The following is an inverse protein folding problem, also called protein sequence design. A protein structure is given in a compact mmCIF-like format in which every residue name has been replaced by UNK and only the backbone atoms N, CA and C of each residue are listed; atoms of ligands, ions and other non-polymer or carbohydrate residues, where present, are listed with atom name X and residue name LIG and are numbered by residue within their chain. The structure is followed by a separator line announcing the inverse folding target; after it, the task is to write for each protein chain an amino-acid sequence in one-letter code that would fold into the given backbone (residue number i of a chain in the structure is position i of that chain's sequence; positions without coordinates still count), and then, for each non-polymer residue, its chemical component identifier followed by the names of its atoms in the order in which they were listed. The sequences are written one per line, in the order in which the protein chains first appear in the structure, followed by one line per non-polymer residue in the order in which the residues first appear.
data_IF_427349357406
#
_entry.id   IF_427349357406
#
_cell.length_a   1.000
_cell.length_b   1.000
_cell.length_c   1.000
_cell.angle_alpha   90.00
_cell.angle_beta   90.00
_cell.angle_gamma   90.00
#
_symmetry.space_group_name_H-M   'P 1'
#
loop_
_entity.id
_entity.type
_entity.pdbx_description
1 polymer ?
#
# COMPACT_ATOMS: atom_id res chain seq x y z
N UNK A 1 15.08 -21.08 12.60
CA UNK A 1 13.45 -21.24 12.82
C UNK A 1 13.02 -20.23 11.37
N UNK A 2 12.78 -20.64 10.77
CA UNK A 2 12.06 -20.78 9.13
C UNK A 2 11.70 -18.64 9.15
N UNK A 3 11.87 -17.64 8.93
CA UNK A 3 11.20 -16.61 8.74
C UNK A 3 10.07 -16.86 7.69
N UNK A 4 8.64 -17.27 8.15
CA UNK A 4 7.69 -17.87 7.20
C UNK A 4 7.51 -16.07 6.64
N UNK A 5 7.39 -16.29 5.01
CA UNK A 5 7.36 -15.55 3.95
C UNK A 5 5.61 -14.86 4.29
N UNK A 6 5.92 -13.81 5.18
CA UNK A 6 4.12 -13.31 4.96
C UNK A 6 4.06 -12.48 4.10
N UNK A 7 3.06 -12.66 3.21
CA UNK A 7 2.88 -12.55 1.79
C UNK A 7 3.23 -11.35 1.62
N UNK A 8 4.26 -11.30 0.53
CA UNK A 8 4.67 -10.24 -0.10
C UNK A 8 3.96 -9.55 -1.67
N UNK A 9 2.51 -9.24 -1.35
CA UNK A 9 1.46 -9.21 -2.18
C UNK A 9 0.35 -8.92 -1.26
N UNK A 10 0.08 -7.50 -1.93
CA UNK A 10 -0.91 -6.73 -1.40
C UNK A 10 -2.23 -6.47 -1.91
N UNK A 11 -3.17 -7.13 -2.37
CA UNK A 11 -4.38 -7.16 -3.58
C UNK A 11 -4.69 -5.51 -3.07
N UNK A 12 -4.63 -4.61 -4.73
CA UNK A 12 -5.10 -3.23 -4.43
C UNK A 12 -5.98 -3.09 -3.92
N UNK A 13 -7.39 -3.92 -4.04
CA UNK A 13 -8.82 -3.23 -3.12
C UNK A 13 -8.86 -3.97 -1.65
N UNK A 14 -7.71 -3.83 -0.99
CA UNK A 14 -7.58 -4.32 0.15
C UNK A 14 -6.59 -3.01 0.89
N UNK A 15 -5.80 -2.71 -0.16
CA UNK A 15 -4.46 -1.74 -0.11
C UNK A 15 -5.12 -0.50 0.21
N UNK A 16 -4.88 -0.03 2.09
CA UNK A 16 -4.78 1.26 2.33
C UNK A 16 -3.00 2.14 2.74
N UNK A 17 -3.29 3.04 2.03
CA UNK A 17 -2.09 4.25 1.76
C UNK A 17 -2.42 5.58 3.30
N UNK A 18 -1.49 5.60 4.15
CA UNK A 18 -1.48 6.36 5.24
C UNK A 18 -0.10 7.12 5.04
N UNK A 19 0.21 8.16 5.68
CA UNK A 19 1.23 9.64 5.55
C UNK A 19 1.49 9.05 7.02
N UNK A 20 2.92 9.12 7.04
CA UNK A 20 3.52 9.11 8.29
C UNK A 20 3.89 10.59 8.54
N UNK A 21 3.53 10.66 9.92
CA UNK A 21 3.65 12.07 11.03
C UNK A 21 4.82 12.06 10.72
N UNK A 22 5.42 13.42 10.41
CA UNK A 22 6.87 13.82 10.70
C UNK A 22 7.74 13.32 9.83
N UNK A 23 7.06 12.42 9.00
CA UNK A 23 8.01 12.42 7.68
C UNK A 23 7.33 12.11 6.12
N UNK A 24 7.65 12.89 5.52
CA UNK A 24 7.82 12.97 3.86
C UNK A 24 8.01 12.18 3.23
N UNK A 25 9.08 11.92 3.19
CA UNK A 25 9.29 10.56 2.52
C UNK A 25 9.11 9.43 2.62
N UNK A 26 7.81 8.67 3.63
CA UNK A 26 7.45 7.63 3.92
C UNK A 26 6.25 7.67 3.62
N UNK A 27 5.64 6.53 3.41
CA UNK A 27 3.91 6.47 3.74
C UNK A 27 3.74 4.62 4.47
N UNK A 28 3.22 4.74 4.74
CA UNK A 28 2.15 2.95 5.14
C UNK A 28 1.65 2.24 4.10
N UNK A 29 1.66 1.18 3.75
CA UNK A 29 0.64 0.02 3.40
C UNK A 29 0.33 -0.58 4.39
N UNK A 30 -1.07 -0.81 4.60
CA UNK A 30 -1.64 -1.66 5.32
C UNK A 30 -2.90 -2.77 4.23
N UNK A 31 -2.86 -3.95 4.42
CA UNK A 31 -3.73 -4.61 4.18
C UNK A 31 -4.76 -4.63 4.76
N UNK A 32 -6.08 -4.46 4.45
CA UNK A 32 -7.28 -4.87 4.74
C UNK A 32 -7.76 -6.32 5.00
N UNK A 33 -7.01 -6.98 6.07
CA UNK A 33 -6.87 -8.41 6.02
C UNK A 33 -7.16 -8.73 7.64
N UNK A 34 -7.55 -9.85 7.98
CA UNK A 34 -8.32 -10.24 9.71
C UNK A 34 -6.52 -10.19 10.09
N UNK A 35 -5.13 -10.61 9.60
CA UNK A 35 -4.18 -10.15 9.89
C UNK A 35 -3.62 -8.72 9.45
N UNK A 36 -3.46 -7.80 9.32
CA UNK A 36 -3.37 -6.50 9.05
C UNK A 36 -1.69 -6.38 8.85
N UNK A 37 -1.23 -6.82 8.23
CA UNK A 37 0.26 -6.45 7.59
C UNK A 37 0.44 -5.06 7.10
N UNK A 38 1.61 -4.44 8.23
CA UNK A 38 1.97 -3.07 7.87
C UNK A 38 3.56 -2.69 6.90
N UNK A 39 3.08 -2.23 5.97
CA UNK A 39 4.70 -1.78 5.81
C UNK A 39 4.63 -0.65 5.31
N UNK A 40 6.30 -0.44 5.73
CA UNK A 40 6.73 1.17 5.71
C UNK A 40 7.71 1.11 4.63
N UNK A 41 7.23 2.01 3.93
CA UNK A 41 7.78 2.02 2.84
C UNK A 41 8.66 3.63 2.51
N UNK A 42 9.81 3.08 2.24
CA UNK A 42 10.73 4.55 1.85
C UNK A 42 11.17 5.15 0.90
N UNK A 43 11.21 6.87 0.46
CA UNK A 43 11.40 7.15 -0.38
C UNK A 43 12.53 8.38 -0.86
N UNK A 44 13.01 7.99 -1.82
CA UNK A 44 14.20 9.56 -1.80
C UNK A 44 14.05 10.80 -1.97
N UNK A 45 12.60 11.11 -2.14
CA UNK A 45 12.09 12.67 -1.91
C UNK A 45 10.67 12.71 -1.77
N UNK A 46 9.62 13.92 -1.43
CA UNK A 46 8.94 13.71 -1.19
C UNK A 46 8.32 13.62 -2.65
N UNK A 47 8.76 14.29 -3.48
CA UNK A 47 7.73 13.98 -5.13
C UNK A 47 7.64 12.88 -5.61
N UNK A 48 8.31 12.20 -5.18
CA UNK A 48 8.49 10.76 -5.27
C UNK A 48 7.12 9.82 -4.71
N UNK A 49 6.97 10.55 -3.08
CA UNK A 49 5.97 10.28 -2.24
C UNK A 49 4.70 10.20 -3.01
N UNK A 50 4.49 11.35 -3.30
CA UNK A 50 2.99 11.76 -4.16
C UNK A 50 3.04 10.87 -5.19
N UNK A 51 3.92 11.23 -6.22
CA UNK A 51 4.00 9.96 -7.58
C UNK A 51 3.52 8.77 -7.36
N UNK A 52 3.72 8.67 -6.26
CA UNK A 52 3.42 6.98 -5.82
C UNK A 52 2.00 6.57 -5.05
N UNK A 53 1.60 7.87 -4.59
CA UNK A 53 0.13 7.89 -3.91
C UNK A 53 -0.64 7.90 -5.17
N UNK A 54 -0.13 8.72 -6.00
CA UNK A 54 -1.15 9.09 -7.42
C UNK A 54 -1.31 7.61 -8.00
N UNK A 55 0.02 7.16 -8.06
CA UNK A 55 0.13 5.55 -9.22
C UNK A 55 -1.03 4.38 -8.61
N UNK A 56 -1.21 4.40 -7.01
CA UNK A 56 -1.75 3.33 -6.49
C UNK A 56 -3.17 3.67 -6.38
N UNK A 57 -3.66 5.24 -6.27
CA UNK A 57 -5.07 5.72 -6.32
C UNK A 57 -5.52 5.24 -8.01
N UNK A 58 -4.60 5.77 -9.26
CA UNK A 58 -5.31 5.81 -10.35
C UNK A 58 -5.56 4.22 -10.42
N UNK A 59 -4.34 3.13 -9.89
CA UNK A 59 -4.50 1.97 -10.08
C UNK A 59 -5.92 1.25 -9.33
N UNK A 60 -5.66 1.91 -7.95
CA UNK A 60 -7.26 1.02 -7.66
C UNK A 60 -8.38 1.81 -8.11
N UNK A 61 -8.48 2.63 -9.28
CA UNK A 61 -9.48 3.67 -9.86
C UNK A 61 -10.12 2.91 -11.03
N UNK A 62 -8.88 1.70 -11.72
CA UNK A 62 -8.91 1.15 -12.62
C UNK A 62 -8.51 -0.60 -12.47
N UNK A 63 -8.96 -0.73 -11.40
CA UNK A 63 -8.70 -1.83 -10.93
C UNK A 63 -10.30 -2.74 -10.75
N UNK A 64 -10.30 -3.92 -11.54
CA UNK A 64 -11.54 -4.77 -12.04
C UNK A 64 -12.31 -4.77 -10.63
N UNK A 65 -13.30 -3.96 -10.53
CA UNK A 65 -14.32 -4.39 -9.02
C UNK A 65 -14.61 -5.88 -9.50
N UNK A 66 -14.38 -6.39 -8.47
CA UNK A 66 -15.16 -7.93 -8.13
C UNK A 66 -16.55 -7.81 -8.85
N UNK A 67 -16.43 -8.63 -9.86
CA UNK A 67 -18.27 -8.37 -10.81
C UNK A 67 -18.96 -8.67 -9.42
N UNK A 68 -20.13 -8.05 -9.17
CA UNK A 68 -21.62 -8.67 -8.59
C UNK A 68 -21.83 -9.83 -9.56
N UNK A 69 -21.01 -11.20 -9.50
CA UNK A 69 -22.13 -12.69 -9.94
C UNK A 69 -22.72 -12.81 -8.77
#
# INVERSE_FOLDING_TARGET
MAKNLQSSVIALNKLIVRDVPRSTKLFFLVADDPCFDLFVVSFSSKAVVEQWKQIIETSKQNAPKRGLC
#
